data_IF_491679421001
#
_entry.id   IF_491679421001
#
_cell.length_a   1.000
_cell.length_b   1.000
_cell.length_c   1.000
_cell.angle_alpha   90.00
_cell.angle_beta   90.00
_cell.angle_gamma   90.00
#
_symmetry.space_group_name_H-M   'P 1'
#
loop_
_entity.id
_entity.type
_entity.pdbx_description
1 polymer ?
#
# COMPACT_ATOMS: atom_id res chain seq x y z
N UNK A 1 15.40 8.45 11.53
CA UNK A 1 14.63 8.70 12.78
C UNK A 1 13.13 9.03 12.79
N UNK A 2 12.48 10.18 11.78
CA UNK A 2 11.39 10.42 12.07
C UNK A 2 10.54 9.40 11.41
N UNK A 3 10.62 8.51 10.25
CA UNK A 3 10.12 7.90 10.08
C UNK A 3 10.03 6.51 10.31
N UNK A 4 11.60 6.25 11.53
CA UNK A 4 11.32 4.83 11.89
C UNK A 4 10.19 4.93 13.15
N UNK A 5 10.16 5.61 13.68
CA UNK A 5 9.26 5.83 14.99
C UNK A 5 7.81 5.80 14.50
N UNK A 6 7.26 6.76 13.16
CA UNK A 6 6.21 6.07 12.15
C UNK A 6 5.66 4.41 11.47
N UNK A 7 7.16 4.06 11.09
CA UNK A 7 7.02 2.55 11.21
C UNK A 7 7.32 1.70 12.91
N UNK A 8 7.68 2.54 13.35
CA UNK A 8 7.01 1.50 14.87
C UNK A 8 5.86 1.64 15.60
N UNK A 9 5.56 2.87 15.92
CA UNK A 9 3.96 2.76 15.89
C UNK A 9 2.96 1.90 14.89
N UNK A 10 3.13 1.47 14.07
CA UNK A 10 2.47 0.24 13.41
C UNK A 10 2.77 -0.96 13.60
N UNK A 11 3.19 -1.31 14.67
CA UNK A 11 3.50 -2.67 15.27
C UNK A 11 2.29 -2.41 16.64
N UNK A 12 2.03 -1.12 16.94
CA UNK A 12 1.14 -0.93 18.67
C UNK A 12 -0.61 -1.70 17.77
N UNK A 13 -0.67 -2.88 18.57
CA UNK A 13 -2.29 -3.10 18.44
C UNK A 13 -2.92 -2.31 18.95
N UNK A 14 -3.29 -0.97 18.30
CA UNK A 14 -4.21 -0.07 17.90
C UNK A 14 -4.49 0.45 16.94
N UNK A 15 -6.23 0.02 16.60
CA UNK A 15 -6.94 0.13 15.26
C UNK A 15 -6.69 1.89 14.92
N UNK A 16 -6.77 2.52 15.62
CA UNK A 16 -7.33 4.09 15.36
C UNK A 16 -5.33 4.65 15.16
N UNK A 17 -4.24 4.30 15.68
CA UNK A 17 -2.89 4.30 15.72
C UNK A 17 -2.78 4.02 14.01
N UNK A 18 -3.64 2.78 13.67
CA UNK A 18 -2.37 2.05 12.45
C UNK A 18 -3.66 2.99 11.19
N UNK A 19 -5.18 3.18 11.76
CA UNK A 19 -5.55 4.24 10.73
C UNK A 19 -5.03 5.23 10.85
N UNK A 20 -4.36 5.96 11.33
CA UNK A 20 -3.93 7.41 10.95
C UNK A 20 -2.10 7.21 10.50
N UNK A 21 -1.21 6.45 10.83
CA UNK A 21 -0.38 6.41 10.75
C UNK A 21 -0.10 5.68 8.69
N UNK A 22 -1.43 4.99 8.70
CA UNK A 22 -1.54 4.79 7.67
C UNK A 22 -2.01 5.72 6.51
N UNK A 23 -3.24 6.63 6.82
CA UNK A 23 -3.29 7.82 6.09
C UNK A 23 -2.14 8.81 5.78
N UNK A 24 -0.99 9.03 6.75
CA UNK A 24 -0.15 9.31 6.57
C UNK A 24 0.91 8.78 5.84
N UNK A 25 0.94 7.83 5.86
CA UNK A 25 1.78 6.81 4.58
C UNK A 25 1.15 7.01 3.36
N UNK A 26 -0.22 7.12 3.07
CA UNK A 26 -0.62 6.89 1.59
C UNK A 26 -0.76 7.90 1.14
N UNK A 27 -0.54 9.21 2.05
CA UNK A 27 -0.29 10.64 1.38
C UNK A 27 1.03 10.86 1.01
N UNK A 28 2.01 10.41 2.09
CA UNK A 28 3.94 10.82 1.09
C UNK A 28 3.99 9.76 0.11
N UNK A 29 3.56 8.52 0.64
CA UNK A 29 3.89 7.85 -0.57
C UNK A 29 3.28 8.11 -2.00
N UNK A 30 2.07 8.53 -2.21
CA UNK A 30 1.29 9.56 -3.27
C UNK A 30 2.05 10.81 -4.18
N UNK A 31 2.67 11.21 -2.78
CA UNK A 31 3.46 12.73 -3.04
C UNK A 31 5.06 11.90 -3.63
N UNK A 32 5.47 11.49 -3.25
CA UNK A 32 6.82 10.49 -3.48
C UNK A 32 6.51 10.10 -4.70
N UNK A 33 5.42 9.50 -5.34
CA UNK A 33 4.94 8.86 -6.42
C UNK A 33 5.19 9.77 -7.74
N UNK A 34 4.24 10.59 -7.63
CA UNK A 34 4.06 12.33 -8.22
C UNK A 34 5.25 12.73 -8.48
N UNK A 35 6.28 12.92 -7.52
CA UNK A 35 7.01 13.68 -7.84
C UNK A 35 7.97 13.05 -8.64
N UNK A 36 7.99 11.51 -8.41
CA UNK A 36 8.78 10.77 -9.49
C UNK A 36 8.13 10.72 -10.82
N UNK A 37 6.95 10.53 -10.86
CA UNK A 37 6.39 10.62 -12.27
C UNK A 37 6.58 11.94 -13.16
N UNK A 38 6.59 12.87 -12.80
CA UNK A 38 6.91 14.47 -12.94
C UNK A 38 7.81 14.66 -13.40
N UNK A 39 8.93 13.73 -12.70
CA UNK A 39 10.56 14.23 -12.97
C UNK A 39 10.67 12.80 -14.28
N UNK A 40 9.99 11.81 -14.44
CA UNK A 40 10.24 10.91 -15.16
C UNK A 40 9.23 10.04 -16.27
N UNK A 41 8.82 11.09 -16.92
CA UNK A 41 8.28 9.91 -18.40
C UNK A 41 9.32 9.33 -19.59
N UNK A 42 10.52 9.26 -18.92
CA UNK A 42 11.71 8.75 -19.53
C UNK A 42 12.40 7.81 -18.33
N UNK A 43 11.48 6.75 -18.57
CA UNK A 43 12.16 5.53 -17.97
C UNK A 43 13.31 4.89 -18.14
N UNK A 44 14.34 5.39 -17.62
CA UNK A 44 15.84 5.42 -17.27
C UNK A 44 16.13 5.53 -15.76
N UNK A 45 16.65 5.24 -14.83
CA UNK A 45 17.11 5.60 -13.70
C UNK A 45 18.89 6.35 -14.13
N UNK A 46 19.37 5.12 -15.27
CA UNK A 46 20.74 5.54 -15.65
C UNK A 46 20.79 6.83 -16.59
N UNK A 47 19.71 7.47 -17.05
CA UNK A 47 20.00 8.47 -18.43
C UNK A 47 19.96 10.17 -17.46
N UNK A 48 19.18 9.99 -15.76
CA UNK A 48 19.20 11.31 -15.06
C UNK A 48 20.47 11.57 -14.24
N UNK A 49 21.03 10.64 -14.08
CA UNK A 49 22.71 10.39 -13.29
C UNK A 49 23.82 11.02 -14.49
N UNK A 50 23.07 11.47 -16.09
CA UNK A 50 24.11 11.66 -16.47
C UNK A 50 24.28 13.36 -16.95
N UNK A 51 23.30 13.60 -16.60
CA UNK A 51 23.06 15.07 -17.54
C UNK A 51 22.96 16.22 -16.92
N UNK A 52 22.17 16.15 -15.40
CA UNK A 52 22.63 17.42 -14.76
C UNK A 52 22.81 16.68 -12.67
N UNK A 53 23.51 17.34 -12.31
CA UNK A 53 23.65 17.05 -11.10
C UNK A 53 22.56 17.00 -9.87
N UNK A 54 21.32 17.09 -10.69
CA UNK A 54 19.81 17.00 -9.91
C UNK A 54 20.09 15.31 -9.51
N UNK A 55 20.51 14.64 -10.30
CA UNK A 55 20.04 13.11 -11.14
C UNK A 55 20.86 12.26 -9.59
N UNK A 56 21.96 13.31 -9.01
CA UNK A 56 22.62 12.11 -7.59
C UNK A 56 21.72 13.04 -6.45
N UNK A 57 21.00 13.80 -6.52
CA UNK A 57 20.12 14.53 -5.44
C UNK A 57 19.01 13.71 -5.65
N UNK A 58 17.86 13.25 -6.52
CA UNK A 58 17.10 11.91 -6.95
C UNK A 58 17.62 11.05 -6.53
N UNK A 59 18.43 10.22 -6.71
CA UNK A 59 18.95 8.78 -6.09
C UNK A 59 19.26 9.20 -4.58
N UNK A 60 20.43 9.86 -4.09
CA UNK A 60 19.86 9.89 -2.77
C UNK A 60 18.84 10.26 -1.81
N UNK A 61 17.30 10.73 -2.38
CA UNK A 61 16.37 10.96 -1.93
C UNK A 61 15.61 9.22 -1.62
N UNK A 62 15.86 8.99 -2.99
CA UNK A 62 15.35 7.52 -3.13
C UNK A 62 15.65 6.67 -1.87
N UNK A 63 17.37 6.60 -1.86
CA UNK A 63 18.22 5.89 -0.74
C UNK A 63 17.44 6.23 0.54
N UNK A 64 17.28 7.04 0.83
CA UNK A 64 17.04 7.79 1.93
C UNK A 64 15.41 6.56 2.54
N UNK A 65 14.48 6.30 1.67
CA UNK A 65 13.01 5.77 1.83
C UNK A 65 13.24 4.41 1.69
N UNK A 66 14.46 3.82 0.99
CA UNK A 66 14.57 2.43 0.75
C UNK A 66 14.20 1.68 1.92
N UNK A 67 14.89 1.60 3.00
CA UNK A 67 14.74 0.83 4.17
C UNK A 67 13.53 1.04 4.95
N UNK A 68 12.61 1.86 5.05
CA UNK A 68 11.03 2.58 5.61
C UNK A 68 10.07 1.72 4.64
N UNK A 69 10.47 2.17 2.94
CA UNK A 69 9.09 1.84 2.03
C UNK A 69 9.33 0.37 2.13
N UNK A 70 10.11 -0.35 2.09
CA UNK A 70 10.55 -2.23 2.37
C UNK A 70 9.90 -2.74 3.94
N UNK A 71 9.92 -1.85 4.53
CA UNK A 71 9.48 -2.35 5.84
C UNK A 71 8.01 -2.38 6.22
N UNK A 72 7.35 -1.07 5.52
CA UNK A 72 6.12 -0.72 5.29
C UNK A 72 5.75 -1.28 4.42
N UNK A 73 5.60 -2.19 3.12
CA UNK A 73 5.38 -2.72 2.42
C UNK A 73 5.04 -4.11 2.83
N UNK A 74 5.91 -4.73 4.08
CA UNK A 74 5.95 -5.80 4.79
C UNK A 74 4.50 -5.34 5.57
N UNK A 75 4.19 -4.74 6.65
CA UNK A 75 3.96 -4.59 7.70
C UNK A 75 2.21 -4.53 7.19
N UNK A 76 1.94 -4.02 5.96
CA UNK A 76 0.69 -3.58 4.94
C UNK A 76 0.22 -4.90 4.37
N UNK A 77 1.07 -5.38 3.91
CA UNK A 77 0.91 -6.99 3.56
C UNK A 77 0.25 -7.76 4.54
N UNK A 78 0.94 -7.99 5.99
CA UNK A 78 0.93 -8.90 7.06
C UNK A 78 -0.32 -8.46 7.39
N UNK A 79 -0.88 -6.89 7.89
CA UNK A 79 -1.95 -6.74 8.54
C UNK A 79 -3.38 -6.70 7.28
N UNK A 80 -3.54 -7.02 5.98
CA UNK A 80 -4.13 -6.44 5.07
C UNK A 80 -5.64 -7.02 6.00
N UNK A 81 -6.87 -6.21 5.97
CA UNK A 81 -7.93 -7.05 5.76
C UNK A 81 -8.44 -7.64 5.12
N UNK A 82 -9.29 -8.45 5.20
CA UNK A 82 -9.95 -9.77 4.36
C UNK A 82 -10.83 -8.44 3.15
N UNK A 83 -10.36 -8.49 2.22
CA UNK A 83 -11.38 -8.19 1.28
C UNK A 83 -12.60 -8.78 1.21
N UNK A 84 -13.76 -7.59 0.43
CA UNK A 84 -14.95 -8.31 0.66
C UNK A 84 -14.96 -9.22 -0.35
N UNK A 85 -15.59 -10.68 0.40
CA UNK A 85 -15.87 -11.49 -1.07
C UNK A 85 -17.76 -11.69 -0.99
N UNK A 86 -17.56 -11.66 -2.86
CA UNK A 86 -19.36 -11.24 -3.32
C UNK A 86 -19.52 -12.71 -4.49
N UNK A 87 -20.65 -13.55 -4.56
CA UNK A 87 -21.07 -13.91 -5.11
C UNK A 87 -21.84 -13.57 -6.24
N UNK A 88 -21.76 -13.92 -7.61
CA UNK A 88 -22.57 -13.58 -8.61
C UNK A 88 -24.12 -14.74 -8.60
N UNK A 89 -25.16 -14.58 -8.07
CA UNK A 89 -25.98 -15.86 -8.14
C UNK A 89 -27.26 -15.48 -9.11
N UNK A 90 -27.63 -16.04 -9.40
CA UNK A 90 -29.26 -16.34 -9.88
C UNK A 90 -30.61 -16.23 -8.86
N UNK A 91 -30.84 -15.16 -8.77
CA UNK A 91 -32.02 -15.24 -7.62
C UNK A 91 -33.26 -16.22 -8.21
N UNK A 92 -34.45 -16.95 -7.08
CA UNK A 92 -35.57 -17.39 -7.59
C UNK A 92 -35.92 -16.72 -8.79
N UNK A 93 -36.26 -15.43 -8.84
CA UNK A 93 -36.81 -15.00 -10.12
C UNK A 93 -36.26 -14.96 -11.47
N UNK A 94 -35.10 -15.25 -11.34
CA UNK A 94 -34.15 -15.60 -12.94
C UNK A 94 -33.39 -14.18 -12.59
N UNK A 95 -33.52 -14.28 -12.05
CA UNK A 95 -32.44 -11.83 -11.61
C UNK A 95 -31.25 -12.73 -11.28
N UNK A 96 -29.53 -12.08 -12.17
CA UNK A 96 -28.51 -12.08 -11.55
C UNK A 96 -28.38 -10.19 -10.47
N UNK A 97 -27.82 -11.11 -9.18
CA UNK A 97 -27.83 -10.61 -7.93
C UNK A 97 -26.45 -10.89 -7.17
N UNK A 98 -25.70 -9.75 -6.59
CA UNK A 98 -24.60 -10.08 -6.02
C UNK A 98 -25.23 -9.76 -4.70
N UNK A 99 -24.46 -11.12 -4.12
CA UNK A 99 -24.46 -11.42 -2.35
C UNK A 99 -22.60 -11.73 -1.92
N UNK A 100 -23.24 -10.60 -0.92
CA UNK A 100 -21.92 -10.69 -0.04
C UNK A 100 -21.94 -12.17 0.56
N UNK A 101 -20.79 -12.52 0.70
CA UNK A 101 -20.51 -14.19 1.39
C UNK A 101 -20.42 -13.53 2.88
N UNK A 102 -21.93 -14.03 3.58
CA UNK A 102 -21.95 -14.29 5.00
C UNK A 102 -20.87 -15.25 5.74
N UNK A 103 -19.39 -14.92 6.59
CA UNK A 103 -18.66 -16.07 6.81
C UNK A 103 -19.04 -16.89 7.97
N UNK A 104 -20.10 -17.77 7.07
CA UNK A 104 -20.95 -18.85 8.34
C UNK A 104 -19.98 -19.91 7.77
N UNK A 105 -18.83 -20.16 9.13
CA UNK A 105 -18.26 -21.30 8.70
C UNK A 105 -19.11 -22.15 9.56
N UNK A 106 -19.58 -23.38 8.87
CA UNK A 106 -20.30 -24.33 9.45
C UNK A 106 -20.08 -25.43 7.96
N UNK A 107 -19.10 -25.54 7.57
CA UNK A 107 -18.06 -26.95 6.87
C UNK A 107 -19.32 -28.29 8.14
N UNK A 108 -19.50 -28.94 7.42
CA UNK A 108 -20.39 -30.46 7.50
C UNK A 108 -19.08 -30.91 7.27
N UNK A 109 -18.34 -30.80 8.01
CA UNK A 109 -17.45 -33.00 8.12
C UNK A 109 -18.69 -34.13 7.86
N UNK A 110 -17.99 -34.48 6.41
CA UNK A 110 -18.48 -35.82 6.63
C UNK A 110 -17.09 -36.56 6.98
#
# INVERSE_FOLDING_TARGET
MGLEYLIDMLYIDDTEVFKVCLDYWNNLVTELFEANHSIGGLQLPLLSCLVDGLGLQIVNQRQLYSTPMLKLRMLIISRMAKPKEVLIVEDQNGIIVHETLKDNHVLIQY
#
